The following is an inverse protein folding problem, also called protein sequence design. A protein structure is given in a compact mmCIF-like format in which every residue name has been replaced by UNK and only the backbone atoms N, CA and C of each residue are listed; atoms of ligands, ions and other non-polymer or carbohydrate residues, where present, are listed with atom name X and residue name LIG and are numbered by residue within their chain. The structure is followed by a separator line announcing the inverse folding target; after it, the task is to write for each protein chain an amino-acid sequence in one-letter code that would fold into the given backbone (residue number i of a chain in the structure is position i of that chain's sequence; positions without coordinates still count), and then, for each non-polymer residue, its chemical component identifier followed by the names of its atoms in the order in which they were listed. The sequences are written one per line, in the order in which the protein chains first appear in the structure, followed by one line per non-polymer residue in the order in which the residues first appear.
data_IF_686690693415
#
_entry.id   IF_686690693415
#
_cell.length_a   1.000
_cell.length_b   1.000
_cell.length_c   1.000
_cell.angle_alpha   90.00
_cell.angle_beta   90.00
_cell.angle_gamma   90.00
#
_symmetry.space_group_name_H-M   'P 1'
#
loop_
_entity.id
_entity.type
_entity.pdbx_description
1 polymer ?
#
# COMPACT_ATOMS: atom_id res chain seq x y z
N UNK A 1 36.40 -25.77 54.96
CA UNK A 1 37.22 -25.71 53.57
C UNK A 1 35.99 -25.65 52.68
N UNK A 2 35.59 -24.86 52.12
CA UNK A 2 35.31 -24.82 50.85
C UNK A 2 34.96 -25.81 49.87
N UNK A 3 33.81 -25.47 49.70
CA UNK A 3 33.83 -24.29 47.85
C UNK A 3 31.75 -23.89 47.71
N UNK A 4 32.24 -22.75 48.09
CA UNK A 4 31.16 -22.29 47.11
C UNK A 4 30.53 -22.94 45.29
N UNK A 5 29.33 -23.22 45.26
CA UNK A 5 29.17 -23.15 43.68
C UNK A 5 27.87 -22.59 43.32
N UNK A 6 28.00 -20.91 43.11
CA UNK A 6 27.05 -20.51 42.85
C UNK A 6 25.96 -21.21 41.78
N UNK A 7 25.22 -20.64 41.46
CA UNK A 7 23.93 -20.77 40.60
C UNK A 7 23.84 -20.03 39.38
N UNK A 8 23.89 -19.91 38.41
CA UNK A 8 24.37 -19.45 37.48
C UNK A 8 23.09 -19.09 36.43
N UNK A 9 22.66 -18.05 36.53
CA UNK A 9 21.97 -17.19 35.87
C UNK A 9 21.60 -17.06 34.43
N UNK A 10 20.90 -17.99 33.78
CA UNK A 10 21.32 -18.27 32.42
C UNK A 10 20.10 -17.00 31.86
N UNK A 11 20.72 -15.96 31.34
CA UNK A 11 20.39 -15.09 30.89
C UNK A 11 19.71 -15.61 29.03
N UNK A 12 18.45 -16.29 28.94
CA UNK A 12 17.97 -16.26 27.27
C UNK A 12 17.68 -15.28 27.07
N UNK A 13 18.16 -14.77 26.04
CA UNK A 13 17.76 -13.65 25.09
C UNK A 13 16.52 -13.74 24.43
N UNK A 14 15.92 -12.60 24.74
CA UNK A 14 14.44 -12.28 23.33
C UNK A 14 15.25 -11.33 22.76
N UNK A 15 16.33 -11.88 21.04
CA UNK A 15 16.32 -10.85 20.56
C UNK A 15 15.27 -10.67 19.67
N UNK A 16 14.41 -9.33 20.25
CA UNK A 16 12.93 -8.83 19.77
C UNK A 16 13.38 -8.60 18.08
N UNK A 17 13.81 -9.37 17.08
CA UNK A 17 13.35 -8.67 15.66
C UNK A 17 12.38 -7.33 15.76
N UNK A 18 12.64 -6.39 16.05
CA UNK A 18 11.59 -5.39 15.72
C UNK A 18 11.95 -4.99 13.77
N UNK A 19 11.75 -5.90 13.46
CA UNK A 19 11.48 -5.77 11.85
C UNK A 19 10.92 -4.17 11.38
N UNK A 20 11.61 -3.41 11.00
CA UNK A 20 11.21 -2.18 10.02
C UNK A 20 10.26 -2.46 9.35
N UNK A 21 9.06 -2.18 9.76
CA UNK A 21 8.12 -2.42 8.75
C UNK A 21 8.31 -0.71 7.87
N UNK A 22 8.41 -1.09 6.93
CA UNK A 22 8.84 0.04 5.95
C UNK A 22 7.34 0.05 5.38
N UNK A 23 6.50 1.20 5.44
CA UNK A 23 5.48 1.25 4.90
C UNK A 23 5.94 1.70 3.76
N UNK A 24 5.13 1.05 2.63
CA UNK A 24 5.39 1.67 1.17
C UNK A 24 5.28 3.28 1.29
N UNK A 25 5.91 4.07 0.53
CA UNK A 25 5.31 5.96 0.94
C UNK A 25 5.25 5.82 -0.21
N UNK A 26 3.45 5.97 -0.29
CA UNK A 26 2.59 6.27 -1.16
C UNK A 26 3.66 7.83 -1.96
N UNK A 27 3.43 7.12 -3.26
CA UNK A 27 4.29 8.07 -4.66
C UNK A 27 3.03 8.60 -5.38
N UNK A 28 2.80 9.87 -5.59
CA UNK A 28 2.07 10.46 -5.96
C UNK A 28 2.53 10.68 -7.90
N UNK A 29 1.04 10.04 -8.81
CA UNK A 29 1.25 10.01 -9.83
C UNK A 29 1.66 11.41 -10.65
N UNK A 30 2.57 11.04 -11.77
CA UNK A 30 2.91 12.36 -12.50
C UNK A 30 1.35 13.53 -12.96
N UNK A 31 1.64 14.86 -13.32
CA UNK A 31 0.09 15.24 -14.44
C UNK A 31 0.10 14.56 -15.58
N UNK A 32 0.88 13.96 -15.66
CA UNK A 32 0.48 13.30 -17.29
C UNK A 32 -0.28 12.20 -16.89
N UNK A 33 0.16 11.25 -16.12
CA UNK A 33 -0.08 10.05 -15.36
C UNK A 33 -1.88 10.25 -14.82
N UNK A 34 -2.26 11.15 -14.09
CA UNK A 34 -3.56 11.77 -13.70
C UNK A 34 -4.49 11.85 -14.43
N UNK A 35 -3.91 12.59 -15.55
CA UNK A 35 -4.78 13.09 -17.13
C UNK A 35 -5.52 11.51 -17.27
N UNK A 36 -4.22 10.39 -17.37
CA UNK A 36 -4.43 9.11 -18.23
C UNK A 36 -5.51 9.00 -17.15
N UNK A 37 -5.55 8.79 -16.00
CA UNK A 37 -6.35 7.99 -14.93
C UNK A 37 -7.55 8.46 -15.16
N UNK A 38 -7.67 10.04 -14.99
CA UNK A 38 -9.50 10.67 -15.10
C UNK A 38 -9.53 9.60 -16.71
N UNK A 39 -8.76 9.81 -17.69
CA UNK A 39 -9.46 9.86 -19.12
C UNK A 39 -10.24 7.84 -18.71
N UNK A 40 -9.21 7.45 -18.26
CA UNK A 40 -10.04 5.75 -18.24
C UNK A 40 -11.22 5.85 -17.14
N UNK A 41 -10.79 6.31 -15.56
CA UNK A 41 -12.44 6.55 -14.74
C UNK A 41 -13.48 6.71 -15.61
N UNK A 42 -13.17 7.81 -16.55
CA UNK A 42 -14.25 8.46 -17.09
C UNK A 42 -15.08 7.72 -18.36
N UNK A 43 -14.45 6.45 -19.25
CA UNK A 43 -14.96 5.35 -20.00
C UNK A 43 -15.82 4.42 -18.97
N UNK A 44 -15.58 4.62 -17.45
CA UNK A 44 -16.67 3.44 -16.76
C UNK A 44 -17.14 4.01 -16.00
N UNK A 45 -17.80 5.30 -15.91
CA UNK A 45 -18.67 6.25 -15.55
C UNK A 45 -17.95 6.66 -13.77
N UNK A 46 -16.89 6.69 -13.60
CA UNK A 46 -16.29 7.23 -12.60
C UNK A 46 -15.55 8.03 -12.70
N UNK A 47 -15.52 9.41 -11.88
CA UNK A 47 -14.14 10.27 -11.35
C UNK A 47 -13.37 10.17 -10.14
N UNK A 48 -12.97 11.31 -9.90
CA UNK A 48 -12.38 12.10 -8.59
C UNK A 48 -11.74 10.89 -8.14
N UNK A 49 -11.42 10.68 -6.68
CA UNK A 49 -10.59 9.97 -5.83
C UNK A 49 -9.36 10.43 -5.20
N UNK A 50 -8.56 9.51 -4.50
CA UNK A 50 -7.18 9.89 -4.29
C UNK A 50 -6.29 8.97 -5.12
N UNK A 51 -5.47 9.67 -6.02
CA UNK A 51 -4.05 8.81 -6.32
C UNK A 51 -2.95 8.71 -5.79
N UNK A 52 -2.65 7.13 -6.03
CA UNK A 52 -1.57 6.43 -5.76
C UNK A 52 -0.93 5.90 -6.56
N UNK A 53 0.45 6.03 -6.89
CA UNK A 53 1.35 5.32 -7.63
C UNK A 53 2.41 4.22 -6.79
N UNK A 54 2.10 2.99 -6.85
CA UNK A 54 3.03 1.78 -6.30
C UNK A 54 4.56 1.50 -7.37
N UNK A 55 5.22 1.52 -6.06
CA UNK A 55 6.77 1.13 -7.09
C UNK A 55 6.62 -0.33 -7.52
N UNK A 56 5.25 -1.10 -7.75
CA UNK A 56 5.25 -2.21 -8.15
C UNK A 56 4.50 -1.55 -9.81
N UNK A 57 5.05 -0.43 -10.24
CA UNK A 57 3.71 -0.07 -11.18
C UNK A 57 2.63 0.17 -11.47
N UNK A 58 1.46 0.04 -10.39
CA UNK A 58 0.32 0.00 -10.28
C UNK A 58 -0.28 1.55 -9.53
N UNK A 59 -1.16 1.82 -10.26
CA UNK A 59 -2.16 3.29 -10.08
C UNK A 59 -2.95 2.72 -9.04
N UNK A 60 -3.53 3.39 -7.90
CA UNK A 60 -4.52 3.26 -7.26
C UNK A 60 -4.85 4.81 -7.03
N UNK A 61 -6.61 4.44 -7.56
CA UNK A 61 -7.54 4.95 -7.30
C UNK A 61 -8.33 4.36 -5.82
N UNK A 62 -8.09 5.33 -4.79
CA UNK A 62 -9.48 5.61 -3.80
C UNK A 62 -10.15 6.52 -3.66
N UNK A 63 -11.35 5.83 -3.24
CA UNK A 63 -12.74 6.70 -3.33
C UNK A 63 -13.17 7.48 -4.60
N UNK A 64 -12.92 6.66 -5.74
CA UNK A 64 -13.47 6.72 -6.67
C UNK A 64 -15.27 7.08 -7.31
N UNK A 65 -15.71 8.13 -6.72
CA UNK A 65 -17.14 8.24 -7.58
C UNK A 65 -17.72 7.74 -8.44
N UNK A 66 -18.07 6.89 -8.00
CA UNK A 66 -18.89 6.10 -9.63
C UNK A 66 -20.61 6.27 -9.16
N UNK A 67 -21.32 5.56 -10.22
CA UNK A 67 -22.92 5.81 -10.42
C UNK A 67 -23.58 5.05 -8.87
N UNK A 68 -22.64 3.86 -8.74
CA UNK A 68 -23.20 3.04 -7.87
C UNK A 68 -22.35 2.87 -6.46
N UNK A 69 -21.82 4.04 -6.43
CA UNK A 69 -21.09 4.00 -5.32
C UNK A 69 -20.11 4.79 -5.13
N UNK A 70 -18.85 4.44 -4.28
CA UNK A 70 -17.39 4.66 -4.05
C UNK A 70 -16.75 3.55 -4.66
N UNK A 71 -15.53 3.71 -5.12
CA UNK A 71 -14.63 2.44 -5.52
C UNK A 71 -13.03 2.81 -5.25
N UNK A 72 -12.93 1.41 -5.19
CA UNK A 72 -11.30 1.74 -4.93
C UNK A 72 -10.69 1.05 -6.40
N UNK A 73 -10.23 1.65 -7.21
CA UNK A 73 -9.63 1.15 -8.71
C UNK A 73 -8.55 1.22 -8.62
N UNK A 74 -7.64 0.08 -9.28
CA UNK A 74 -6.25 -0.59 -9.52
C UNK A 74 -6.11 -0.24 -11.36
N UNK A 75 -5.22 0.19 -11.63
CA UNK A 75 -4.60 0.21 -13.22
C UNK A 75 -3.53 -0.14 -13.46
N UNK A 76 -2.67 -0.83 -14.28
CA UNK A 76 -1.45 -1.05 -14.80
C UNK A 76 -0.60 0.00 -15.59
N UNK A 77 0.58 0.11 -15.39
CA UNK A 77 1.36 1.15 -16.10
C UNK A 77 0.79 2.07 -17.88
N UNK A 78 0.06 0.62 -18.43
CA UNK A 78 -0.63 0.85 -19.36
C UNK A 78 -2.07 1.14 -18.98
N UNK A 79 -2.41 1.79 -18.05
CA UNK A 79 -3.54 2.67 -17.66
C UNK A 79 -5.10 1.58 -17.70
N UNK A 80 -4.85 0.31 -17.78
CA UNK A 80 -5.61 -0.99 -17.81
C UNK A 80 -6.18 -0.87 -16.21
N UNK A 81 -7.55 -1.00 -16.96
CA UNK A 81 -8.14 -1.61 -15.08
C UNK A 81 -7.87 -2.77 -15.23
N UNK A 82 -7.57 -3.49 -13.81
CA UNK A 82 -6.82 -4.64 -13.10
C UNK A 82 -7.95 -4.92 -12.21
N UNK A 83 -8.48 -3.92 -11.22
CA UNK A 83 -9.57 -4.20 -10.64
C UNK A 83 -9.90 -2.76 -10.00
N UNK A 84 -11.53 -3.41 -9.68
CA UNK A 84 -12.81 -2.48 -9.43
C UNK A 84 -13.55 -3.37 -8.47
N UNK A 85 -13.38 -2.97 -6.93
CA UNK A 85 -13.55 -2.97 -5.59
C UNK A 85 -14.95 -2.32 -5.22
N UNK A 86 -15.95 -2.28 -4.52
CA UNK A 86 -16.58 -1.47 -4.12
C UNK A 86 -15.91 -1.48 -2.60
N UNK A 87 -15.39 0.22 -2.40
CA UNK A 87 -14.95 0.95 -0.95
C UNK A 87 -16.19 0.24 0.40
#
# INVERSE_FOLDING_TARGET
MLKTMTFALALAGAVSFSGIALADEDIPPSDEAVAKIKETLAKVGCKGGDYDHEKSGIYEIDDAECEIGPYDIKLDEDFNILMMSRD
#
